data_IF_678126904010
#
_entry.id   IF_678126904010
#
_cell.length_a   1.000
_cell.length_b   1.000
_cell.length_c   1.000
_cell.angle_alpha   90.00
_cell.angle_beta   90.00
_cell.angle_gamma   90.00
#
_symmetry.space_group_name_H-M   'P 1'
#
loop_
_entity.id
_entity.type
_entity.pdbx_description
1 polymer ?
#
# COMPACT_ATOMS: atom_id res chain seq x y z
N UNK A 1 -4.48 -23.66 -1.53
CA UNK A 1 -3.52 -23.65 -0.45
C UNK A 1 -3.64 -21.74 -0.16
N UNK A 2 -2.71 -21.12 0.59
CA UNK A 2 -2.94 -19.74 1.40
C UNK A 2 -1.69 -19.22 0.63
N UNK A 3 -1.72 -18.19 0.13
CA UNK A 3 -0.50 -17.32 -0.66
C UNK A 3 -0.56 -15.83 -0.23
N UNK A 4 0.80 -15.51 0.32
CA UNK A 4 0.67 -13.58 0.54
C UNK A 4 0.93 -12.78 -0.92
N UNK A 5 0.11 -12.03 -1.53
CA UNK A 5 0.75 -11.37 -2.36
C UNK A 5 1.54 -9.92 -1.72
N UNK A 6 2.93 -9.52 -1.68
CA UNK A 6 2.94 -8.13 -1.81
C UNK A 6 3.25 -7.43 -3.24
N UNK A 7 2.72 -6.10 -2.79
CA UNK A 7 2.69 -5.03 -3.86
C UNK A 7 3.65 -4.14 -3.33
N UNK A 8 4.99 -4.55 -3.97
CA UNK A 8 5.79 -3.47 -4.34
C UNK A 8 6.62 -2.45 -5.31
N UNK A 9 5.88 -2.14 -6.21
CA UNK A 9 6.02 -1.36 -7.72
C UNK A 9 5.98 0.05 -7.00
N UNK A 10 5.06 0.72 -5.87
CA UNK A 10 4.64 2.02 -5.90
C UNK A 10 5.84 3.01 -6.16
N UNK A 11 6.22 3.87 -5.84
CA UNK A 11 7.32 5.44 -5.95
C UNK A 11 7.31 5.75 -4.64
N UNK A 12 5.85 5.73 -3.99
CA UNK A 12 5.74 6.53 -2.50
C UNK A 12 6.12 8.32 -3.09
N UNK A 13 5.99 8.95 -4.34
CA UNK A 13 6.21 10.26 -4.06
C UNK A 13 5.98 11.32 -3.29
N UNK A 14 4.83 10.75 -2.50
CA UNK A 14 4.52 12.02 -1.41
C UNK A 14 5.36 11.91 -0.51
N UNK A 15 6.29 11.01 0.16
CA UNK A 15 7.05 11.16 0.52
C UNK A 15 8.80 11.95 0.45
N UNK A 16 9.08 12.25 -1.10
CA UNK A 16 10.18 12.53 -1.67
C UNK A 16 10.81 13.83 -0.22
N UNK A 17 11.56 13.55 -0.76
CA UNK A 17 13.07 13.79 -0.23
C UNK A 17 13.38 11.73 0.87
N UNK A 18 12.89 11.47 1.23
CA UNK A 18 13.10 10.88 1.91
C UNK A 18 12.97 9.28 1.03
N UNK A 19 11.51 9.24 0.09
CA UNK A 19 11.48 8.58 -1.02
C UNK A 19 12.02 9.23 -2.24
N UNK A 20 12.50 8.74 -3.16
CA UNK A 20 13.44 8.67 -4.49
C UNK A 20 13.09 7.43 -5.08
N UNK A 21 12.93 7.93 -6.71
CA UNK A 21 13.19 7.14 -7.62
C UNK A 21 14.23 5.16 -7.16
N UNK A 22 15.33 5.89 -7.02
CA UNK A 22 16.25 4.82 -6.52
C UNK A 22 15.77 4.29 -4.87
N UNK A 23 15.48 5.29 -4.44
CA UNK A 23 14.87 4.72 -2.60
C UNK A 23 13.59 4.68 -2.48
N UNK A 24 12.58 3.94 -3.41
CA UNK A 24 10.97 3.96 -2.66
C UNK A 24 10.88 3.62 -1.75
N UNK A 25 9.15 4.16 -1.33
CA UNK A 25 8.69 4.37 -0.03
C UNK A 25 8.93 2.75 0.69
N UNK A 26 8.85 1.72 0.16
CA UNK A 26 8.74 0.46 0.56
C UNK A 26 10.31 -0.26 0.98
N UNK A 27 11.43 1.12 0.78
CA UNK A 27 12.55 0.73 1.61
C UNK A 27 13.14 1.06 2.27
N UNK A 28 12.18 2.13 3.16
CA UNK A 28 12.81 3.30 4.35
C UNK A 28 12.55 2.78 5.33
N UNK A 29 13.82 2.91 6.06
CA UNK A 29 13.84 2.29 7.61
C UNK A 29 13.71 3.59 8.46
N UNK A 30 12.37 4.11 8.63
CA UNK A 30 12.32 5.53 9.39
C UNK A 30 11.55 4.97 10.56
N UNK A 31 10.97 3.71 11.07
CA UNK A 31 10.48 3.53 12.23
C UNK A 31 10.91 2.55 12.90
N UNK A 32 11.82 1.72 12.03
CA UNK A 32 13.25 0.72 13.25
C UNK A 32 14.18 0.91 11.85
N UNK A 33 14.89 -0.12 12.21
CA UNK A 33 16.05 -0.38 11.35
C UNK A 33 15.83 -1.52 9.95
N UNK A 34 14.85 -1.89 9.73
CA UNK A 34 14.49 -2.55 9.14
C UNK A 34 13.24 -1.71 8.08
N UNK A 35 12.88 -2.14 6.78
CA UNK A 35 12.40 -1.57 5.75
C UNK A 35 10.88 -1.39 6.00
N UNK A 36 9.73 -0.81 5.26
CA UNK A 36 8.70 -0.83 5.22
C UNK A 36 8.51 -2.83 4.41
N UNK A 37 8.85 -3.34 3.65
CA UNK A 37 8.79 -4.14 2.84
C UNK A 37 9.39 -5.45 3.96
N UNK A 38 10.47 -5.37 4.08
CA UNK A 38 11.34 -6.71 5.49
C UNK A 38 10.02 -6.63 6.69
N UNK A 39 9.30 -5.55 6.94
CA UNK A 39 8.27 -5.94 8.25
C UNK A 39 7.07 -6.38 7.86
N UNK A 40 6.87 -5.86 6.65
CA UNK A 40 5.11 -6.42 6.11
C UNK A 40 5.76 -7.74 5.68
N UNK A 41 6.93 -8.36 5.14
CA UNK A 41 7.05 -9.92 4.74
C UNK A 41 6.92 -11.03 6.44
N UNK A 42 7.76 -10.54 7.45
CA UNK A 42 8.79 -10.40 8.82
C UNK A 42 7.12 -10.56 9.54
N UNK A 43 6.47 -9.58 9.50
CA UNK A 43 4.89 -10.05 10.11
C UNK A 43 3.61 -10.68 9.41
N UNK A 44 4.04 -10.99 8.74
CA UNK A 44 3.22 -12.13 8.01
C UNK A 44 3.41 -13.75 8.26
N UNK A 45 4.79 -14.12 8.37
CA UNK A 45 5.89 -15.45 8.51
C UNK A 45 5.03 -16.32 9.64
N UNK A 46 4.30 -15.84 10.57
CA UNK A 46 3.70 -16.80 11.12
C UNK A 46 2.34 -17.10 10.94
N UNK A 47 1.47 -16.68 10.03
CA UNK A 47 0.51 -17.20 9.22
C UNK A 47 0.62 -17.83 8.07
N UNK A 48 1.43 -17.53 7.08
CA UNK A 48 1.72 -17.92 5.68
C UNK A 48 3.26 -18.51 5.51
N UNK A 49 3.79 -19.57 5.57
CA UNK A 49 4.92 -19.96 4.83
C UNK A 49 5.64 -19.38 4.30
N UNK A 50 6.82 -19.06 4.08
CA UNK A 50 7.70 -18.30 3.18
C UNK A 50 8.02 -18.36 1.81
N UNK A 51 7.76 -19.91 1.75
CA UNK A 51 7.59 -20.95 0.39
C UNK A 51 6.22 -19.85 -0.19
N UNK A 52 5.43 -19.72 0.38
CA UNK A 52 3.91 -19.56 -0.09
C UNK A 52 3.90 -17.13 0.04
N UNK A 53 4.97 -17.16 0.08
CA UNK A 53 5.17 -15.45 -0.07
C UNK A 53 5.70 -14.84 -1.50
N UNK A 54 4.56 -14.45 -2.19
CA UNK A 54 4.98 -13.87 -3.22
C UNK A 54 5.42 -12.24 -2.93
N UNK A 55 5.88 -11.81 -4.04
CA UNK A 55 6.33 -10.45 -4.29
C UNK A 55 6.18 -9.99 -5.97
N UNK A 56 5.36 -9.11 -6.14
CA UNK A 56 5.19 -7.86 -7.30
C UNK A 56 5.78 -7.13 -6.88
N UNK A 57 6.71 -6.89 -8.74
CA UNK A 57 7.04 -4.97 -8.32
C UNK A 57 7.65 -4.88 -9.60
N UNK A 58 8.22 -3.37 -10.15
CA UNK A 58 8.82 -3.29 -11.21
C UNK A 58 10.21 -4.25 -11.84
N UNK A 59 10.59 -3.62 -12.50
CA UNK A 59 11.87 -4.40 -13.27
C UNK A 59 13.14 -3.48 -12.14
N UNK A 60 12.72 -1.94 -12.08
CA UNK A 60 13.70 -1.20 -11.84
C UNK A 60 14.13 -1.55 -9.73
N UNK A 61 13.19 -2.64 -9.22
CA UNK A 61 13.29 -2.57 -7.78
C UNK A 61 13.58 -4.10 -7.73
N UNK A 62 13.65 -4.56 -8.94
CA UNK A 62 14.09 -6.42 -8.51
C UNK A 62 15.13 -6.74 -7.70
N UNK A 63 16.07 -6.32 -7.68
CA UNK A 63 17.76 -6.05 -7.27
C UNK A 63 17.42 -6.19 -6.05
N UNK A 64 16.93 -4.92 -5.93
CA UNK A 64 16.66 -4.23 -4.13
C UNK A 64 16.14 -5.21 -3.40
N UNK A 65 14.72 -5.70 -4.14
CA UNK A 65 14.12 -6.65 -3.29
C UNK A 65 14.85 -7.82 -3.01
N UNK A 66 15.44 -8.32 -4.14
CA UNK A 66 16.14 -9.66 -4.17
C UNK A 66 17.29 -9.36 -2.59
N UNK A 67 17.76 -8.48 -2.54
CA UNK A 67 18.79 -8.33 -1.81
C UNK A 67 18.08 -7.87 -0.20
N UNK A 68 17.02 -7.35 0.07
CA UNK A 68 16.54 -7.10 1.27
C UNK A 68 15.34 -8.86 1.83
N UNK A 69 15.13 -9.58 0.51
CA UNK A 69 14.13 -10.42 1.08
C UNK A 69 14.87 -12.08 0.42
N UNK A 70 16.22 -12.07 1.15
CA UNK A 70 17.13 -13.27 0.70
C UNK A 70 16.21 -14.75 1.07
N UNK A 71 15.67 -14.69 2.63
CA UNK A 71 14.79 -15.51 2.98
C UNK A 71 13.30 -16.19 2.21
N UNK A 72 13.37 -15.12 0.78
CA UNK A 72 11.98 -15.55 0.29
C UNK A 72 12.57 -15.76 -0.88
N UNK A 73 11.99 -17.41 -1.71
CA UNK A 73 11.96 -18.00 -2.90
C UNK A 73 12.63 -17.02 -3.98
N UNK A 74 13.27 -16.84 -4.25
CA UNK A 74 13.70 -15.33 -5.87
C UNK A 74 12.89 -16.05 -6.84
N UNK A 75 12.42 -17.15 -7.37
CA UNK A 75 11.06 -17.31 -8.68
C UNK A 75 10.01 -17.03 -8.04
N UNK A 76 9.51 -16.56 -6.17
CA UNK A 76 8.49 -16.15 -6.09
C UNK A 76 8.66 -14.34 -6.13
N UNK A 77 9.67 -13.91 -6.41
CA UNK A 77 9.70 -12.36 -6.52
C UNK A 77 9.30 -12.22 -8.16
N UNK A 78 8.93 -11.46 -8.82
CA UNK A 78 8.84 -11.33 -9.99
C UNK A 78 8.12 -10.14 -10.57
N UNK A 79 8.24 -9.52 -11.42
CA UNK A 79 8.54 -8.05 -12.26
C UNK A 79 6.96 -8.30 -13.16
N UNK A 80 6.27 -7.13 -12.92
CA UNK A 80 5.31 -6.65 -14.20
C UNK A 80 6.06 -5.61 -15.30
N UNK A 81 4.96 -6.08 -16.22
CA UNK A 81 6.16 -5.15 -17.82
C UNK A 81 6.06 -3.99 -17.52
N UNK A 82 5.71 -3.15 -16.77
CA UNK A 82 4.83 -1.79 -17.05
C UNK A 82 4.11 -1.70 -15.29
N UNK A 83 4.11 -0.32 -15.18
CA UNK A 83 2.97 0.14 -14.09
C UNK A 83 1.99 0.61 -14.52
N UNK A 84 1.12 -0.57 -14.30
CA UNK A 84 -0.71 -0.58 -14.46
C UNK A 84 -1.49 -0.43 -13.35
N UNK A 85 -1.41 -0.28 -12.46
CA UNK A 85 -2.03 0.19 -11.19
C UNK A 85 -2.32 -1.25 -10.53
N UNK A 86 -2.89 -1.56 -9.34
CA UNK A 86 -3.05 -2.82 -8.81
C UNK A 86 -4.29 -3.71 -9.13
N UNK A 87 -5.31 -2.97 -10.06
CA UNK A 87 -5.87 -4.25 -10.55
C UNK A 87 -5.13 -5.18 -11.70
N UNK A 88 -4.37 -4.60 -12.30
CA UNK A 88 -3.56 -5.44 -13.43
C UNK A 88 -2.49 -6.03 -12.79
N UNK A 89 -1.64 -5.79 -11.32
CA UNK A 89 -0.65 -6.77 -10.98
C UNK A 89 -1.34 -7.94 -10.04
N UNK A 90 -2.23 -7.32 -9.44
CA UNK A 90 -3.08 -8.67 -8.64
C UNK A 90 -3.84 -9.46 -9.79
N UNK A 91 -4.58 -9.21 -11.17
CA UNK A 91 -5.08 -10.37 -12.29
C UNK A 91 -3.69 -10.77 -12.67
N UNK A 92 -2.56 -10.45 -12.95
CA UNK A 92 -0.98 -11.23 -13.18
C UNK A 92 -0.94 -11.88 -12.01
N UNK A 93 -0.95 -11.88 -10.81
CA UNK A 93 -0.61 -12.44 -9.76
C UNK A 93 -1.62 -13.86 -9.43
N UNK A 94 -2.79 -13.70 -9.52
CA UNK A 94 -4.12 -14.67 -9.61
C UNK A 94 -4.13 -15.48 -10.75
N UNK A 95 -3.48 -15.40 -12.43
CA UNK A 95 -3.34 -16.11 -12.93
C UNK A 95 -2.33 -17.17 -12.61
N UNK A 96 -1.39 -16.95 -12.54
CA UNK A 96 0.13 -17.17 -12.03
C UNK A 96 -0.09 -18.21 -10.47
N UNK A 97 -0.76 -17.60 -9.69
CA UNK A 97 -1.04 -18.59 -8.34
C UNK A 97 -2.20 -19.66 -8.87
N UNK A 98 -3.34 -19.21 -9.61
CA UNK A 98 -3.98 -20.30 -10.31
C UNK A 98 -3.64 -21.76 -11.11
N UNK A 99 -2.71 -21.70 -11.81
CA UNK A 99 -1.69 -22.20 -12.50
C UNK A 99 -1.21 -23.35 -11.61
N UNK A 100 -0.45 -22.85 -10.90
CA UNK A 100 0.32 -23.37 -10.10
C UNK A 100 -1.22 -24.35 -8.62
N UNK A 101 -1.93 -23.51 -8.37
CA UNK A 101 -3.64 -23.89 -7.22
C UNK A 101 -4.64 -23.58 -7.73
N UNK A 102 -5.27 -24.48 -8.18
CA UNK A 102 -6.89 -24.14 -8.77
C UNK A 102 -7.54 -23.93 -7.31
N UNK A 103 -7.11 -24.12 -5.93
CA UNK A 103 -7.92 -23.61 -4.71
C UNK A 103 -7.49 -22.16 -3.77
N UNK A 104 -6.53 -21.67 -4.92
CA UNK A 104 -5.16 -20.45 -3.93
C UNK A 104 -6.06 -19.33 -3.77
N UNK A 105 -6.03 -19.50 -1.96
CA UNK A 105 -6.13 -18.15 -1.45
C UNK A 105 -5.20 -16.69 -1.41
N UNK A 106 -5.54 -15.81 -1.99
CA UNK A 106 -4.47 -14.82 -2.35
C UNK A 106 -4.85 -13.77 -0.80
N UNK A 107 -3.56 -13.76 -0.16
CA UNK A 107 -3.64 -12.72 0.95
C UNK A 107 -3.02 -11.28 0.36
N UNK A 108 -3.65 -10.14 -0.13
CA UNK A 108 -2.80 -9.45 -0.80
C UNK A 108 -2.34 -8.00 0.13
N UNK A 109 -1.70 -7.65 -0.01
CA UNK A 109 -1.08 -6.58 1.01
C UNK A 109 0.10 -5.97 0.79
N UNK A 110 -0.22 -4.25 0.72
CA UNK A 110 0.98 -2.98 0.30
C UNK A 110 2.09 -3.56 1.24
N UNK A 111 3.30 -3.02 0.64
CA UNK A 111 4.68 -3.45 0.98
C UNK A 111 5.05 -2.46 2.45
N UNK A 112 4.32 -1.14 1.60
CA UNK A 112 4.76 0.17 2.46
C UNK A 112 4.04 0.71 3.87
N UNK A 113 2.99 -0.13 4.67
CA UNK A 113 2.29 0.12 5.88
C UNK A 113 3.15 -0.08 7.13
N UNK A 114 2.49 0.67 7.99
CA UNK A 114 3.22 0.61 9.26
C UNK A 114 1.25 -0.39 10.42
N UNK A 115 1.91 -1.08 11.14
CA UNK A 115 1.38 -2.21 11.82
C UNK A 115 2.02 -2.37 12.88
N UNK A 116 1.12 -1.57 14.01
CA UNK A 116 1.34 -2.30 15.30
C UNK A 116 0.03 -3.49 15.94
N UNK A 117 0.13 -4.22 16.57
CA UNK A 117 -0.47 -5.09 17.44
C UNK A 117 -0.70 -6.40 16.32
N UNK A 118 0.82 -6.95 15.93
CA UNK A 118 1.18 -8.07 15.47
C UNK A 118 0.24 -9.52 15.61
N UNK A 119 -0.50 -9.69 17.12
CA UNK A 119 -1.26 -10.61 17.50
C UNK A 119 -3.24 -10.56 16.32
N UNK A 120 -3.34 -9.16 16.88
CA UNK A 120 -4.80 -9.10 16.51
C UNK A 120 -4.53 -8.65 14.96
N UNK A 121 -3.56 -8.32 14.38
CA UNK A 121 -3.52 -8.08 12.91
C UNK A 121 -3.39 -9.86 12.51
N UNK A 122 -2.92 -10.73 12.97
CA UNK A 122 -2.74 -11.90 11.95
C UNK A 122 -4.49 -12.74 12.64
N UNK A 123 -4.62 -12.63 13.58
CA UNK A 123 -5.82 -13.23 14.40
C UNK A 123 -7.34 -12.97 13.01
N UNK A 124 -6.86 -11.42 12.36
CA UNK A 124 -8.02 -10.57 11.26
C UNK A 124 -7.75 -10.88 10.39
N UNK A 125 -6.54 -11.52 9.87
CA UNK A 125 -6.34 -11.98 8.50
C UNK A 125 -6.74 -13.27 8.15
N UNK A 126 -6.40 -14.20 9.62
CA UNK A 126 -7.21 -15.97 9.63
C UNK A 126 -8.52 -16.12 9.12
N UNK A 127 -9.41 -14.93 9.99
CA UNK A 127 -10.34 -14.48 10.25
C UNK A 127 -11.24 -14.26 8.76
N UNK A 128 -10.29 -13.24 8.10
CA UNK A 128 -10.56 -12.92 6.59
C UNK A 128 -10.13 -14.24 5.28
N UNK A 129 -9.51 -15.01 5.60
CA UNK A 129 -9.21 -16.03 4.76
C UNK A 129 -10.08 -17.21 4.98
N UNK A 130 -11.05 -17.35 5.88
CA UNK A 130 -11.92 -17.88 6.42
C UNK A 130 -12.98 -17.71 5.41
N UNK A 131 -13.45 -16.40 5.66
CA UNK A 131 -15.04 -15.61 5.06
C UNK A 131 -14.27 -15.92 3.80
N UNK A 132 -13.29 -15.37 2.77
CA UNK A 132 -13.29 -15.53 1.70
C UNK A 132 -13.13 -16.40 0.97
N UNK A 133 -12.70 -17.97 1.75
CA UNK A 133 -12.69 -19.55 1.87
C UNK A 133 -14.31 -19.60 1.18
N UNK A 134 -15.06 -19.45 2.49
CA UNK A 134 -16.68 -20.05 2.64
C UNK A 134 -17.73 -19.14 1.92
N UNK A 135 -17.14 -17.78 2.05
CA UNK A 135 -18.39 -16.94 0.76
C UNK A 135 -17.86 -16.66 -0.30
N UNK A 136 -16.84 -17.20 -1.16
CA UNK A 136 -16.52 -17.23 -2.12
C UNK A 136 -16.25 -15.68 -2.65
N UNK A 137 -16.22 -14.38 -1.88
CA UNK A 137 -16.42 -13.02 -2.05
C UNK A 137 -14.82 -12.61 -1.52
N UNK A 138 -14.51 -11.52 -1.96
CA UNK A 138 -13.38 -10.41 -1.66
C UNK A 138 -13.87 -9.80 -0.05
N UNK A 139 -12.72 -10.05 0.40
CA UNK A 139 -12.81 -9.68 2.09
C UNK A 139 -11.71 -8.29 1.80
N UNK A 140 -12.09 -7.45 2.73
CA UNK A 140 -11.12 -6.04 2.87
C UNK A 140 -10.82 -6.11 4.25
N UNK A 141 -9.67 -5.45 4.87
CA UNK A 141 -9.54 -4.91 6.51
C UNK A 141 -9.58 -3.41 6.35
N UNK A 142 -10.55 -3.23 7.18
CA UNK A 142 -11.45 -2.06 7.57
C UNK A 142 -10.72 -1.35 9.01
N UNK A 143 -10.14 -0.34 8.89
CA UNK A 143 -9.87 0.32 10.40
C UNK A 143 -10.96 1.65 10.31
N UNK A 144 -10.67 1.64 11.84
CA UNK A 144 -11.59 2.73 12.37
C UNK A 144 -11.32 3.92 12.12
N UNK A 145 -11.90 4.97 11.67
CA UNK A 145 -11.60 6.37 11.10
C UNK A 145 -11.14 7.10 12.79
N UNK A 146 -10.49 7.78 12.66
CA UNK A 146 -9.82 8.70 13.43
C UNK A 146 -9.98 9.99 12.97
N UNK A 147 -9.93 10.44 11.83
CA UNK A 147 -9.58 11.73 11.49
C UNK A 147 -10.90 11.47 10.12
N UNK A 148 -10.96 12.88 9.48
CA UNK A 148 -11.65 13.09 8.43
C UNK A 148 -10.61 12.92 6.78
N UNK A 149 -9.94 11.55 6.71
CA UNK A 149 -9.06 11.76 6.12
C UNK A 149 -8.73 11.19 4.66
N UNK A 150 -8.68 12.41 3.65
CA UNK A 150 -8.99 11.93 2.22
C UNK A 150 -8.23 11.79 1.12
N UNK A 151 -7.20 11.28 1.61
CA UNK A 151 -6.33 10.65 1.23
C UNK A 151 -6.62 8.57 1.28
N UNK A 152 -7.28 8.27 1.38
CA UNK A 152 -8.49 7.25 2.03
C UNK A 152 -9.68 6.55 1.03
N UNK A 153 -9.66 5.46 0.99
CA UNK A 153 -10.87 4.91 0.46
C UNK A 153 -11.71 4.66 1.61
N UNK A 154 -12.98 4.62 1.75
CA UNK A 154 -13.91 4.74 2.76
C UNK A 154 -15.23 3.30 2.60
N UNK A 155 -15.40 2.53 3.42
CA UNK A 155 -16.23 1.18 3.19
C UNK A 155 -17.64 1.78 4.39
N UNK A 156 -18.47 1.74 3.65
CA UNK A 156 -20.30 1.82 4.37
C UNK A 156 -20.20 0.11 5.01
N UNK A 157 -20.00 0.11 6.29
CA UNK A 157 -20.38 -1.31 7.27
C UNK A 157 -22.10 -1.32 7.11
N UNK A 158 -22.57 -2.52 6.25
CA UNK A 158 -23.95 -3.05 5.77
C UNK A 158 -23.98 -4.28 7.20
N UNK A 159 -25.08 -5.14 6.58
CA UNK A 159 -25.27 -6.35 7.40
C UNK A 159 -24.15 -7.20 8.34
N UNK A 160 -24.00 -7.47 9.54
CA UNK A 160 -23.15 -8.14 10.23
C UNK A 160 -23.57 -9.55 9.12
N UNK A 161 -21.97 -10.23 9.25
CA UNK A 161 -22.30 -11.53 8.68
C UNK A 161 -21.55 -12.23 9.85
N UNK A 162 -22.77 -13.63 9.89
CA UNK A 162 -22.15 -14.86 11.06
C UNK A 162 -20.19 -15.02 10.74
N UNK A 163 -19.67 -14.77 11.88
CA UNK A 163 -18.39 -15.25 11.72
C UNK A 163 -17.37 -14.94 13.07
N UNK A 164 -16.47 -15.24 13.38
CA UNK A 164 -15.65 -15.29 14.99
C UNK A 164 -15.44 -13.77 14.89
N UNK A 165 -15.09 -12.93 14.07
CA UNK A 165 -14.79 -11.35 14.30
C UNK A 165 -15.77 -10.67 13.77
N UNK A 166 -15.89 -9.38 13.72
CA UNK A 166 -16.57 -8.26 13.60
C UNK A 166 -16.47 -8.04 12.11
N UNK A 167 -17.58 -8.85 11.36
CA UNK A 167 -17.25 -9.18 9.64
C UNK A 167 -19.19 -8.57 9.30
N UNK A 168 -18.56 -7.58 8.31
CA UNK A 168 -19.96 -6.83 7.87
C UNK A 168 -19.98 -6.95 5.97
N UNK A 169 -20.85 -7.19 5.37
CA UNK A 169 -21.37 -7.26 3.81
C UNK A 169 -20.88 -5.55 3.34
N UNK A 170 -19.82 -5.25 2.73
CA UNK A 170 -19.73 -3.77 2.32
C UNK A 170 -21.45 -3.20 1.22
N UNK A 171 -21.67 -2.36 2.13
CA UNK A 171 -23.27 -1.74 1.67
C UNK A 171 -22.77 -0.15 0.72
N UNK A 172 -21.58 -0.18 0.92
CA UNK A 172 -20.86 1.18 -0.13
C UNK A 172 -19.01 0.79 0.22
N UNK A 173 -18.31 1.38 -0.71
CA UNK A 173 -17.31 1.80 -1.58
C UNK A 173 -17.38 3.13 -1.69
N UNK A 174 -16.48 3.84 -1.27
CA UNK A 174 -15.92 5.26 -1.65
C UNK A 174 -14.10 5.80 -1.82
N UNK A 175 -13.68 6.12 -2.81
CA UNK A 175 -12.15 6.06 -2.95
C UNK A 175 -12.11 7.46 -3.02
N UNK A 176 -11.37 8.16 -1.74
CA UNK A 176 -11.03 9.39 -1.92
C UNK A 176 -11.96 10.31 -1.85
N UNK A 177 -12.89 10.40 -0.88
CA UNK A 177 -13.74 11.81 -0.67
C UNK A 177 -13.13 12.81 -0.34
N UNK A 178 -14.13 13.98 -1.16
CA UNK A 178 -13.64 15.71 -0.25
C UNK A 178 -13.59 15.35 0.80
N UNK A 179 -13.23 16.53 1.82
CA UNK A 179 -13.12 16.83 2.78
C UNK A 179 -14.99 16.58 3.90
N UNK A 180 -16.03 17.60 3.12
CA UNK A 180 -16.67 17.55 3.44
C UNK A 180 -17.45 16.21 4.27
N UNK A 181 -17.35 15.10 2.82
CA UNK A 181 -18.14 13.93 2.47
C UNK A 181 -17.14 12.81 4.15
N UNK A 182 -16.06 12.93 3.96
CA UNK A 182 -15.13 12.61 4.96
C UNK A 182 -15.50 12.93 6.11
N UNK A 183 -16.13 14.11 6.49
CA UNK A 183 -16.61 14.53 7.67
C UNK A 183 -17.55 13.80 8.51
N UNK A 184 -18.28 13.89 7.12
CA UNK A 184 -19.87 13.32 7.27
C UNK A 184 -19.71 11.89 7.99
N UNK A 185 -18.59 11.12 7.12
CA UNK A 185 -18.37 9.83 7.55
C UNK A 185 -18.05 9.24 8.55
N UNK A 186 -17.29 10.35 9.17
CA UNK A 186 -16.76 9.76 10.30
C UNK A 186 -17.83 10.32 11.54
N UNK A 187 -18.52 11.03 11.47
CA UNK A 187 -19.89 11.30 12.37
C UNK A 187 -20.82 10.25 12.37
N UNK A 188 -20.86 9.91 11.03
CA UNK A 188 -21.92 8.48 10.83
C UNK A 188 -21.66 7.25 12.02
N UNK A 189 -20.33 7.15 12.08
CA UNK A 189 -19.80 6.13 12.79
C UNK A 189 -19.87 4.61 12.02
N UNK A 190 -20.24 4.99 10.85
CA UNK A 190 -20.54 3.53 10.17
C UNK A 190 -19.72 3.28 9.01
N UNK A 191 -18.73 3.60 9.06
CA UNK A 191 -17.58 3.54 8.29
C UNK A 191 -16.26 3.71 8.25
N UNK A 192 -15.40 2.55 8.08
CA UNK A 192 -14.29 2.44 8.04
C UNK A 192 -13.12 2.80 6.80
N UNK A 193 -11.91 3.25 7.27
CA UNK A 193 -11.44 3.26 6.04
C UNK A 193 -10.88 2.04 5.47
N UNK A 194 -10.51 1.86 4.13
CA UNK A 194 -9.95 0.66 3.79
C UNK A 194 -8.59 0.71 3.40
N UNK A 195 -7.93 -0.10 4.17
CA UNK A 195 -6.67 -0.18 4.35
C UNK A 195 -5.92 -0.86 3.21
N UNK A 196 -6.44 -1.19 1.93
CA UNK A 196 -5.77 -1.99 0.75
C UNK A 196 -5.19 -3.19 0.87
N UNK A 197 -5.84 -3.91 2.18
CA UNK A 197 -5.34 -4.95 2.26
C UNK A 197 -6.69 -5.85 1.86
N UNK A 198 -6.32 -6.76 0.87
CA UNK A 198 -7.27 -7.78 0.25
C UNK A 198 -7.37 -9.38 0.37
N UNK A 199 -8.30 -10.06 0.85
CA UNK A 199 -8.26 -11.34 0.81
C UNK A 199 -9.28 -11.93 -0.21
N UNK A 200 -9.07 -12.87 -0.87
CA UNK A 200 -9.91 -13.98 -1.98
C UNK A 200 -9.13 -15.00 -2.25
N UNK A 201 -9.69 -15.35 -2.99
CA UNK A 201 -9.62 -16.69 -4.07
C UNK A 201 -8.97 -15.84 -5.35
N UNK A 202 -8.05 -16.86 -5.80
CA UNK A 202 -7.93 -16.52 -7.38
C UNK A 202 -8.79 -16.31 -8.46
N UNK A 203 -9.69 -17.37 -8.30
CA UNK A 203 -10.42 -17.60 -9.23
C UNK A 203 -11.82 -16.68 -8.87
N UNK A 204 -12.10 -16.21 -7.69
CA UNK A 204 -13.21 -15.02 -7.31
C UNK A 204 -12.80 -13.55 -8.21
N UNK A 205 -11.62 -13.44 -7.49
CA UNK A 205 -11.05 -12.04 -7.88
C UNK A 205 -11.33 -12.17 -9.77
N UNK A 206 -10.14 -13.60 -10.34
CA UNK A 206 -11.05 -13.48 -11.73
C UNK A 206 -11.90 -13.44 -12.36
N UNK A 207 -12.99 -13.54 -11.82
CA UNK A 207 -14.31 -13.57 -11.90
C UNK A 207 -14.89 -11.99 -12.46
N UNK A 208 -14.91 -11.57 -10.72
CA UNK A 208 -15.08 -10.03 -10.76
C UNK A 208 -14.46 -9.24 -11.60
N UNK A 209 -12.69 -9.47 -11.83
CA UNK A 209 -12.11 -8.95 -13.32
C UNK A 209 -13.01 -9.07 -14.79
N UNK A 210 -12.88 -10.27 -15.12
CA UNK A 210 -14.20 -10.92 -15.98
C UNK A 210 -15.21 -9.86 -16.20
N UNK A 211 -15.63 -9.85 -15.26
CA UNK A 211 -17.23 -9.14 -15.36
C UNK A 211 -17.39 -7.49 -15.31
N UNK A 212 -16.21 -6.87 -14.20
CA UNK A 212 -16.11 -5.42 -14.94
C UNK A 212 -14.91 -4.80 -15.63
N UNK A 213 -14.15 -5.90 -15.78
CA UNK A 213 -12.56 -5.35 -16.71
C UNK A 213 -12.42 -6.40 -17.66
N UNK A 214 -13.62 -6.37 -19.08
CA UNK A 214 -13.50 -7.46 -19.61
C UNK A 214 -12.39 -7.48 -20.59
N UNK A 215 -11.85 -6.09 -20.98
CA UNK A 215 -10.32 -6.41 -21.71
C UNK A 215 -9.45 -6.66 -20.74
N UNK A 216 -8.83 -6.45 -19.40
CA UNK A 216 -7.97 -7.07 -18.61
C UNK A 216 -8.63 -7.97 -18.83
N UNK A 217 -9.23 -8.68 -18.44
CA UNK A 217 -9.38 -10.37 -18.53
C UNK A 217 -8.90 -11.51 -19.60
N UNK A 218 -9.63 -10.34 -20.80
CA UNK A 218 -9.28 -11.04 -22.11
C UNK A 218 -7.36 -11.15 -22.05
N UNK A 219 -6.55 -10.36 -21.85
CA UNK A 219 -5.59 -10.16 -21.97
C UNK A 219 -4.70 -11.17 -20.93
N UNK A 220 -5.17 -11.00 -20.14
CA UNK A 220 -4.96 -11.95 -18.12
C UNK A 220 -4.72 -13.56 -19.10
N UNK A 221 -6.02 -13.75 -19.77
CA UNK A 221 -6.30 -15.48 -20.01
C UNK A 221 -5.65 -15.60 -21.36
N UNK A 222 -5.12 -14.66 -22.28
CA UNK A 222 -4.34 -15.35 -23.21
C UNK A 222 -3.17 -15.01 -22.18
N UNK A 223 -2.36 -14.86 -21.46
CA UNK A 223 -0.81 -14.64 -20.43
C UNK A 223 -1.26 -16.01 -20.35
N UNK A 224 -2.43 -16.46 -19.03
CA UNK A 224 -2.45 -17.26 -18.51
C UNK A 224 -2.36 -19.12 -19.33
N UNK A 225 -2.67 -19.02 -20.63
CA UNK A 225 -2.71 -19.37 -21.44
C UNK A 225 -0.91 -20.33 -21.92
N UNK A 226 0.27 -18.85 -22.42
CA UNK A 226 1.34 -18.97 -22.41
C UNK A 226 2.29 -19.33 -20.93
N UNK A 227 1.57 -19.41 -19.80
CA UNK A 227 2.46 -19.13 -18.56
C UNK A 227 3.17 -21.15 -18.76
N UNK A 228 4.18 -20.94 -18.53
CA UNK A 228 5.51 -22.05 -18.71
C UNK A 228 5.56 -22.65 -20.13
N UNK A 229 5.21 -21.94 -21.20
CA UNK A 229 5.68 -22.43 -22.36
C UNK A 229 6.87 -21.52 -22.76
N UNK A 230 7.28 -21.44 -23.90
CA UNK A 230 8.51 -20.54 -24.48
C UNK A 230 8.60 -18.95 -24.65
N UNK A 231 7.71 -18.73 -24.76
CA UNK A 231 7.04 -17.69 -25.49
C UNK A 231 6.14 -16.67 -24.06
N UNK A 232 6.01 -17.34 -23.06
CA UNK A 232 5.55 -16.49 -21.53
C UNK A 232 6.04 -15.02 -21.48
N UNK A 233 7.23 -14.80 -21.78
CA UNK A 233 7.88 -13.80 -21.56
C UNK A 233 7.40 -12.70 -22.33
N UNK A 234 7.20 -13.16 -23.94
CA UNK A 234 6.68 -12.13 -25.22
C UNK A 234 5.53 -11.74 -25.13
N UNK A 235 4.77 -12.89 -24.72
CA UNK A 235 3.25 -12.92 -24.78
C UNK A 235 2.96 -11.91 -23.39
N UNK A 236 3.43 -12.28 -22.27
CA UNK A 236 3.22 -11.39 -21.31
C UNK A 236 3.12 -10.02 -20.96
N UNK A 237 4.56 -9.73 -22.01
CA UNK A 237 5.12 -7.87 -22.51
C UNK A 237 4.08 -7.38 -23.11
N UNK A 238 3.34 -8.18 -23.90
CA UNK A 238 2.90 -7.87 -25.37
C UNK A 238 0.65 -7.36 -24.69
N UNK A 239 0.56 -8.55 -23.84
CA UNK A 239 -0.58 -8.50 -23.81
C UNK A 239 -0.80 -7.64 -22.73
N UNK A 240 0.08 -7.61 -21.73
CA UNK A 240 0.14 -6.35 -20.52
C UNK A 240 0.37 -4.88 -20.91
N UNK A 241 1.03 -4.73 -22.07
CA UNK A 241 1.27 -3.46 -22.56
C UNK A 241 -0.57 -3.23 -23.26
N UNK A 242 -1.22 -3.78 -23.88
CA UNK A 242 -2.66 -3.31 -24.00
C UNK A 242 -3.18 -3.06 -22.83
N UNK A 243 -3.37 -3.31 -21.36
CA UNK A 243 -3.96 -3.28 -20.55
C UNK A 243 -4.09 -1.82 -20.18
N UNK A 244 -5.18 -1.36 -20.26
CA UNK A 244 -5.00 0.10 -19.34
C UNK A 244 -5.22 -0.10 -17.81
N UNK A 245 -4.15 0.82 -17.05
CA UNK A 245 -4.10 0.53 -15.66
C UNK A 245 -5.20 1.15 -14.99
N UNK A 246 -5.27 0.80 -14.07
CA UNK A 246 -6.89 0.60 -13.08
C UNK A 246 -6.45 0.09 -11.54
N UNK A 247 -6.76 1.18 -10.39
CA UNK A 247 -6.44 0.34 -9.36
C UNK A 247 -7.89 -0.50 -8.82
N UNK A 248 -7.70 -1.22 -7.76
CA UNK A 248 -8.21 -2.33 -7.88
C UNK A 248 -9.93 -1.96 -7.37
N UNK A 249 -9.31 -0.81 -6.13
CA UNK A 249 -10.05 -0.09 -5.76
C UNK A 249 -11.69 0.72 -6.57
N UNK A 250 -11.33 1.61 -7.56
CA UNK A 250 -11.95 1.80 -8.97
C UNK A 250 -12.53 0.80 -9.74
N UNK A 251 -12.06 -0.40 -10.25
CA UNK A 251 -11.98 -1.12 -11.18
C UNK A 251 -12.85 -1.92 -10.60
N UNK A 252 -12.66 -2.61 -9.36
CA UNK A 252 -13.65 -3.85 -8.84
C UNK A 252 -14.66 -3.27 -7.55
N UNK A 253 -13.50 -2.48 -6.44
CA UNK A 253 -14.27 -2.52 -5.20
C UNK A 253 -15.35 -1.75 -5.25
N UNK A 254 -15.77 -1.12 -6.24
CA UNK A 254 -16.35 0.42 -6.23
C UNK A 254 -17.50 -0.56 -6.48
N UNK A 255 -17.71 -1.62 -7.68
CA UNK A 255 -18.76 -2.27 -8.75
C UNK A 255 -19.67 -3.55 -7.66
N UNK A 256 -18.30 -4.38 -7.05
CA UNK A 256 -18.82 -5.45 -7.11
C UNK A 256 -19.68 -5.41 -6.12
N UNK A 257 -20.74 -6.59 -5.69
CA UNK A 257 -21.52 -6.97 -4.79
C UNK A 257 -21.20 -8.27 -3.90
N UNK A 258 -19.88 -8.86 -4.10
CA UNK A 258 -19.38 -9.60 -3.62
C UNK A 258 -18.53 -9.67 -2.77
N UNK A 259 -18.48 -8.03 -1.92
CA UNK A 259 -17.37 -7.75 -0.84
C UNK A 259 -17.94 -7.87 0.35
N UNK A 260 -16.64 -7.95 1.44
CA UNK A 260 -17.08 -8.17 2.79
C UNK A 260 -15.78 -7.48 3.24
N UNK A 261 -16.05 -6.82 4.70
CA UNK A 261 -14.99 -6.30 5.27
C UNK A 261 -15.17 -6.48 6.64
N UNK A 262 -13.73 -6.57 7.04
CA UNK A 262 -13.41 -6.75 8.58
C UNK A 262 -12.79 -6.05 9.14
N UNK A 263 -13.24 -5.69 10.66
CA UNK A 263 -13.10 -4.61 11.17
C UNK A 263 -11.43 -5.09 12.21
N UNK A 264 -10.42 -4.49 11.93
CA UNK A 264 -8.94 -4.91 12.21
C UNK A 264 -8.97 -3.84 13.60
N UNK A 265 -8.46 -4.45 14.57
CA UNK A 265 -8.16 -4.09 16.12
C UNK A 265 -7.00 -4.03 16.15
N UNK A 266 -6.30 -3.14 15.29
CA UNK A 266 -4.91 -2.81 15.83
C UNK A 266 -4.91 -1.80 15.03
N UNK A 267 -3.55 -1.04 15.25
CA UNK A 267 -2.97 0.16 14.72
C UNK A 267 -2.45 0.31 12.99
N UNK A 268 -3.22 0.84 12.56
CA UNK A 268 -2.43 1.10 11.17
C UNK A 268 -2.60 2.44 10.82
N UNK A 269 -1.36 2.53 9.93
CA UNK A 269 -1.18 3.65 9.22
C UNK A 269 -0.10 3.55 7.70
N UNK A 270 -0.99 4.09 6.93
CA UNK A 270 -0.17 3.97 5.42
C UNK A 270 0.64 4.86 4.86
N UNK A 271 1.42 5.65 5.67
CA UNK A 271 2.53 6.75 6.26
C UNK A 271 2.23 7.31 4.62
N UNK A 272 1.32 7.64 4.78
CA UNK A 272 1.20 8.51 2.82
C UNK A 272 1.68 9.78 3.03
N UNK A 273 2.83 10.40 3.80
CA UNK A 273 2.80 12.31 3.96
C UNK A 273 3.92 12.09 5.75
N UNK A 274 3.96 13.49 5.29
CA UNK A 274 5.27 13.93 6.39
C UNK A 274 4.52 14.14 7.71
N UNK A 275 3.08 14.43 7.57
CA UNK A 275 2.06 14.49 8.63
C UNK A 275 1.79 13.09 9.36
N UNK A 276 1.71 12.13 8.63
CA UNK A 276 1.98 10.91 9.14
C UNK A 276 3.29 10.29 9.21
N UNK A 277 4.06 10.57 8.43
CA UNK A 277 5.21 9.75 9.32
C UNK A 277 5.75 10.70 11.10
N UNK A 278 5.51 11.84 10.63
CA UNK A 278 5.68 13.17 11.93
C UNK A 278 5.07 12.05 13.28
N UNK A 279 4.17 11.46 13.01
CA UNK A 279 3.69 10.44 14.29
C UNK A 279 4.10 9.84 15.13
N UNK A 280 5.52 8.86 14.44
CA UNK A 280 6.42 8.28 14.72
C UNK A 280 8.06 8.84 15.18
N UNK A 281 7.93 10.26 15.03
CA UNK A 281 9.27 10.75 15.90
C UNK A 281 8.65 11.23 16.81
N UNK A 282 9.96 11.73 17.32
CA UNK A 282 10.11 11.87 19.53
C UNK A 282 9.24 13.53 19.39
N UNK A 283 8.52 13.64 20.76
CA UNK A 283 7.89 14.96 20.78
C UNK A 283 8.55 15.59 21.69
N UNK A 284 8.84 17.01 21.07
CA UNK A 284 9.47 17.48 22.24
C UNK A 284 9.16 18.99 22.24
N UNK A 285 8.47 19.78 22.81
CA UNK A 285 7.86 20.76 23.60
C UNK A 285 6.51 21.38 22.14
N UNK A 286 5.45 20.55 22.11
CA UNK A 286 4.87 20.21 20.96
C UNK A 286 5.65 20.33 19.40
N UNK A 287 6.52 19.99 19.23
CA UNK A 287 7.09 19.47 17.57
C UNK A 287 7.45 18.41 17.71
N UNK A 288 7.41 17.48 16.35
CA UNK A 288 7.89 16.48 15.98
C UNK A 288 9.48 16.27 15.54
N UNK A 289 10.63 15.56 16.14
CA UNK A 289 11.91 15.90 15.84
C UNK A 289 12.57 14.75 15.61
N UNK A 290 13.51 14.27 14.68
CA UNK A 290 14.05 13.55 14.75
C UNK A 290 16.31 13.01 15.28
N UNK A 291 16.59 12.39 15.85
CA UNK A 291 17.87 12.97 16.22
C UNK A 291 18.37 14.22 15.59
N UNK A 292 19.46 14.78 16.21
CA UNK A 292 20.26 15.43 15.89
C UNK A 292 19.54 17.08 15.25
N UNK A 293 18.83 17.33 16.26
CA UNK A 293 18.00 18.38 16.12
C UNK A 293 17.60 19.46 17.62
N UNK A 294 17.98 20.60 17.59
CA UNK A 294 18.06 21.55 18.26
C UNK A 294 17.03 22.16 17.91
N UNK A 295 15.60 22.28 19.18
CA UNK A 295 14.85 23.81 18.58
C UNK A 295 14.56 24.71 19.87
N UNK A 296 14.67 25.70 19.81
CA UNK A 296 14.17 26.84 20.52
C UNK A 296 13.01 27.98 19.95
N UNK A 297 12.19 28.50 20.96
CA UNK A 297 10.56 29.09 20.32
C UNK A 297 10.07 28.80 18.79
N UNK A 298 10.23 27.06 18.99
CA UNK A 298 9.48 26.44 17.74
C UNK A 298 7.76 26.24 18.31
N UNK A 299 7.33 26.08 17.35
CA UNK A 299 5.65 25.45 17.79
C UNK A 299 5.25 24.76 16.41
N UNK A 300 4.57 23.48 16.84
CA UNK A 300 3.73 22.93 15.49
C UNK A 300 4.63 22.22 14.73
N UNK A 301 6.41 22.23 14.73
CA UNK A 301 6.86 21.52 13.34
C UNK A 301 7.41 20.08 13.64
N UNK A 302 7.27 19.80 12.19
CA UNK A 302 8.06 18.33 11.98
C UNK A 302 9.02 18.39 11.50
N UNK A 303 10.73 18.10 12.09
CA UNK A 303 11.95 18.30 11.38
C UNK A 303 12.55 16.91 11.38
N UNK A 304 12.80 16.34 10.03
CA UNK A 304 13.53 15.09 9.83
C UNK A 304 14.92 15.44 9.23
N UNK A 305 15.86 15.44 10.33
CA UNK A 305 17.23 15.37 10.23
C UNK A 305 18.16 13.97 9.92
N UNK A 306 19.04 14.14 9.62
CA UNK A 306 19.99 13.04 9.06
C UNK A 306 21.09 12.94 9.85
N UNK A 307 21.89 11.66 9.99
CA UNK A 307 22.90 11.84 10.96
C UNK A 307 24.26 12.53 11.50
N UNK A 308 24.13 13.10 10.02
CA UNK A 308 25.73 14.09 9.61
C UNK A 308 25.41 15.39 9.74
N UNK A 309 24.22 15.90 9.91
CA UNK A 309 23.85 17.07 10.30
C UNK A 309 23.19 17.63 11.08
N UNK A 310 23.63 18.99 12.34
CA UNK A 310 22.96 19.36 13.07
C UNK A 310 21.87 20.16 12.48
N UNK A 311 20.56 20.10 12.43
CA UNK A 311 19.47 21.39 12.48
C UNK A 311 19.37 21.88 13.48
N UNK A 312 19.32 23.31 13.46
CA UNK A 312 18.41 24.38 14.18
C UNK A 312 17.40 24.79 13.58
N UNK A 313 16.47 24.46 14.48
CA UNK A 313 14.87 25.35 14.28
C UNK A 313 15.26 26.78 15.71
N UNK A 314 14.81 27.95 15.13
CA UNK A 314 14.66 28.82 16.02
C UNK A 314 13.40 30.09 15.46
N UNK A 315 12.23 30.14 16.27
CA UNK A 315 11.44 31.25 16.48
C UNK A 315 10.37 30.65 15.30
N UNK A 316 10.61 29.48 14.59
CA UNK A 316 9.70 28.99 13.67
C UNK A 316 8.45 27.84 14.05
N UNK A 317 7.24 28.40 12.84
CA UNK A 317 6.15 27.68 13.28
C UNK A 317 5.58 27.02 12.02
N UNK A 318 5.10 25.63 12.58
CA UNK A 318 4.14 25.14 11.34
C UNK A 318 4.87 24.72 10.52
N UNK A 319 6.34 24.00 10.59
CA UNK A 319 6.70 23.75 9.51
C UNK A 319 7.06 22.27 9.60
N UNK A 320 7.52 22.16 7.76
CA UNK A 320 8.13 20.23 7.89
C UNK A 320 9.06 20.69 7.04
N UNK A 321 10.26 20.31 7.72
CA UNK A 321 11.46 20.29 7.59
C UNK A 321 12.28 18.95 7.32
N UNK A 322 13.58 18.53 6.25
CA UNK A 322 13.44 17.14 6.29
C UNK A 322 14.97 17.32 5.21
N UNK A 323 16.25 16.65 5.85
CA UNK A 323 17.30 16.82 5.28
C UNK A 323 17.60 15.49 4.52
N UNK A 324 17.37 15.36 3.48
CA UNK A 324 17.99 13.86 2.39
C UNK A 324 19.59 14.39 2.08
N UNK A 325 20.18 14.66 2.50
CA UNK A 325 21.67 14.89 2.39
C UNK A 325 21.88 16.13 1.15
N UNK A 326 21.53 15.62 0.03
CA UNK A 326 22.18 16.49 -0.95
C UNK A 326 20.78 17.41 -0.88
N UNK A 327 19.64 17.54 -0.25
CA UNK A 327 18.98 18.12 -0.66
C UNK A 327 17.76 18.60 0.78
N UNK A 328 17.41 19.77 0.97
CA UNK A 328 16.66 19.88 2.18
C UNK A 328 15.33 20.64 1.49
N UNK A 329 14.30 20.33 2.03
CA UNK A 329 13.15 20.92 1.62
C UNK A 329 12.71 21.52 3.25
N UNK A 330 12.02 22.26 3.01
CA UNK A 330 11.21 23.25 4.04
C UNK A 330 10.22 23.70 3.18
N UNK A 331 8.82 23.03 4.18
CA UNK A 331 7.41 23.54 3.73
C UNK A 331 6.66 24.14 4.83
N UNK A 332 5.71 24.70 4.52
CA UNK A 332 4.07 24.98 5.32
C UNK A 332 3.47 23.08 5.58
N UNK A 333 3.47 22.81 6.35
CA UNK A 333 2.85 21.84 7.16
C UNK A 333 1.59 21.64 6.63
N UNK A 334 0.51 22.22 6.34
CA UNK A 334 -0.60 22.41 5.65
C UNK A 334 -0.56 22.09 3.72
N UNK A 335 1.09 22.36 3.52
CA UNK A 335 1.37 21.67 2.01
C UNK A 335 1.87 20.52 1.63
N UNK A 336 1.30 19.36 3.18
CA UNK A 336 1.88 18.06 2.44
C UNK A 336 1.18 17.00 1.22
N UNK A 337 0.25 17.62 0.83
CA UNK A 337 -0.48 16.98 0.20
C UNK A 337 -0.34 17.50 -1.51
N UNK A 338 0.41 18.97 -1.92
CA UNK A 338 0.78 19.32 -2.81
C UNK A 338 1.93 18.75 -3.37
N UNK A 339 2.74 18.30 -2.74
CA UNK A 339 4.07 17.62 -3.02
C UNK A 339 4.19 17.69 -4.32
N UNK A 340 3.31 16.30 -4.86
CA UNK A 340 3.40 16.04 -6.22
C UNK A 340 3.68 17.20 -6.76
N UNK A 341 2.65 18.32 -6.77
CA UNK A 341 2.49 19.12 -7.69
C UNK A 341 4.34 19.56 -7.95
N UNK A 342 4.63 20.44 -6.64
CA UNK A 342 5.90 20.56 -6.67
C UNK A 342 7.39 19.79 -7.39
N UNK A 343 6.85 18.22 -7.05
CA UNK A 343 7.64 17.66 -7.78
C UNK A 343 7.74 17.60 -9.28
N UNK A 344 6.64 18.03 -10.19
CA UNK A 344 6.16 18.27 -11.28
C UNK A 344 6.92 19.37 -12.04
N UNK A 345 6.79 20.36 -11.03
CA UNK A 345 7.60 21.37 -11.29
C UNK A 345 8.86 21.70 -11.27
N UNK A 346 9.77 21.05 -10.75
CA UNK A 346 11.01 20.84 -10.06
C UNK A 346 11.24 19.72 -11.24
N UNK A 347 10.75 18.90 -11.74
CA UNK A 347 11.35 18.12 -12.83
C UNK A 347 11.07 18.73 -14.46
N UNK A 348 10.43 19.67 -14.83
CA UNK A 348 10.41 20.55 -15.50
C UNK A 348 11.48 21.12 -15.85
N UNK A 349 12.36 21.60 -14.91
CA UNK A 349 13.32 22.25 -14.62
C UNK A 349 14.78 21.81 -14.59
N UNK A 350 15.41 22.09 -16.22
CA UNK A 350 16.32 20.99 -16.23
C UNK A 350 17.32 20.90 -15.79
N UNK A 351 17.77 22.31 -14.31
CA UNK A 351 19.18 22.47 -13.68
C UNK A 351 18.87 21.28 -12.13
N UNK A 352 17.38 20.78 -12.40
CA UNK A 352 17.07 20.30 -10.66
C UNK A 352 16.95 18.95 -11.08
N UNK A 353 16.36 18.48 -11.92
CA UNK A 353 15.63 16.92 -12.50
C UNK A 353 17.25 16.13 -11.59
N UNK A 354 18.28 16.25 -11.53
CA UNK A 354 19.32 15.20 -11.23
C UNK A 354 18.68 15.11 -9.39
N UNK A 355 18.39 15.43 -8.34
CA UNK A 355 17.75 15.91 -7.42
C UNK A 355 16.65 15.32 -7.20
N UNK A 356 16.10 14.23 -8.02
CA UNK A 356 14.43 13.77 -8.36
C UNK A 356 14.69 12.23 -8.23
#
# INVERSE_FOLDING_TARGET
MIYALILAGGKGTRLYLLSRANQPKQFLKVINNKSFLVNTVERITPLIKKDNIYVITNQDYLSKIRGELSDVNSKNIFTEPENKETATCIGLSAIKLLKKDNDAVMVVLPSDHHIEGQKAYLDTLSEAIEIANRRRGIVTIGINPTRPETGYGYIEMGERIPSGAQAYKIARFTEKPNIEVAKDFLLKGTYLWNSGMFVFRADVILREIEKYLPKMYKSLMNIYQHIGEEDEEEVTREEYGLIDGISIDFGVMQRTRKAYVIKGDFKWDDIGSFNALSRYLNEYRNNKISNNVYIQDCENCSIFGGNEKLIIGFGVKDLVVVDAGDVILVMDKDKDQEIKHLLNDINETPEFGAFI
#
